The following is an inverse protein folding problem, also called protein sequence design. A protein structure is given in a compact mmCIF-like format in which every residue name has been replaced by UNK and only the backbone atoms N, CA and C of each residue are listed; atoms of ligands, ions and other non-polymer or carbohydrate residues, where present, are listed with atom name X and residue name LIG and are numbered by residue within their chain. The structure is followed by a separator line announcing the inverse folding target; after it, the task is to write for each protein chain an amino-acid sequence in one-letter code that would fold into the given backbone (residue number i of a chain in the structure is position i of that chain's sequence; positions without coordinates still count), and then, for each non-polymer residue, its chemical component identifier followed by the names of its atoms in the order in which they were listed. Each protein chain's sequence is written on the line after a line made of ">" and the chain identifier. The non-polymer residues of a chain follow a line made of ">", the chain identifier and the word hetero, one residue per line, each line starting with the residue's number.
data_IF_817722086492
#
_entry.id   IF_817722086492
#
_cell.length_a   1.000
_cell.length_b   1.000
_cell.length_c   1.000
_cell.angle_alpha   90.00
_cell.angle_beta   90.00
_cell.angle_gamma   90.00
#
_symmetry.space_group_name_H-M   'P 1'
#
loop_
_entity.id
_entity.type
_entity.pdbx_description
1 polymer ?
#
# COMPACT_ATOMS: atom_id res chain seq x y z
N UNK A 1 -12.59 10.75 -1.97
CA UNK A 1 -11.90 11.91 -1.25
C UNK A 1 -10.23 11.80 -1.13
N UNK A 2 -9.78 12.73 -1.36
CA UNK A 2 -8.30 13.02 -1.58
C UNK A 2 -7.72 12.81 -0.08
N UNK A 3 -6.60 11.50 0.25
CA UNK A 3 -5.86 11.84 0.85
C UNK A 3 -4.85 13.17 1.18
N UNK A 4 -4.58 13.84 2.73
CA UNK A 4 -3.99 14.83 2.84
C UNK A 4 -2.46 14.04 3.07
N UNK A 5 -1.46 15.17 3.04
CA UNK A 5 -0.18 15.29 2.87
C UNK A 5 0.53 14.53 4.55
N UNK A 6 -0.42 15.14 5.53
CA UNK A 6 -0.24 14.59 6.82
C UNK A 6 -0.44 13.03 6.68
N UNK A 7 -1.47 12.61 5.88
CA UNK A 7 -2.30 11.09 6.50
C UNK A 7 -0.96 10.16 5.46
N UNK A 8 -0.45 11.12 4.47
CA UNK A 8 1.01 10.28 3.56
C UNK A 8 2.10 10.17 4.76
N UNK A 9 2.14 11.41 4.92
CA UNK A 9 3.72 11.28 5.81
C UNK A 9 3.69 10.69 7.07
N UNK A 10 2.32 10.56 8.08
CA UNK A 10 2.11 9.48 9.28
C UNK A 10 2.30 7.97 8.06
N UNK A 11 1.34 7.49 7.64
CA UNK A 11 2.04 6.29 6.89
C UNK A 11 3.19 5.82 6.69
N UNK A 12 4.36 6.59 5.60
CA UNK A 12 5.50 6.21 5.70
C UNK A 12 6.33 6.35 6.91
N UNK A 13 6.12 7.19 8.06
CA UNK A 13 6.37 7.50 9.50
C UNK A 13 6.49 5.69 9.95
N UNK A 14 5.72 4.78 9.52
CA UNK A 14 5.85 3.39 10.34
C UNK A 14 6.60 2.54 9.53
N UNK A 15 7.33 1.56 10.29
CA UNK A 15 8.41 0.52 10.19
C UNK A 15 7.92 -0.78 9.71
N UNK A 16 7.38 -1.42 9.98
CA UNK A 16 6.43 -2.68 9.69
C UNK A 16 5.30 -3.03 8.78
N UNK A 17 5.60 -2.68 7.88
CA UNK A 17 4.31 -2.92 6.43
C UNK A 17 4.27 -4.01 6.06
N UNK A 18 3.19 -4.64 5.98
CA UNK A 18 2.72 -5.54 4.92
C UNK A 18 2.21 -5.10 3.21
N UNK A 19 2.63 -5.79 2.64
CA UNK A 19 2.70 -5.60 0.96
C UNK A 19 1.85 -6.57 0.40
N UNK A 20 0.21 -6.22 0.23
CA UNK A 20 -0.95 -7.04 0.01
C UNK A 20 -1.00 -7.58 -1.61
N UNK A 21 -0.58 -8.53 -2.47
CA UNK A 21 -0.59 -8.60 -3.77
C UNK A 21 0.65 -8.79 -4.41
N UNK A 22 1.40 -8.99 -3.68
CA UNK A 22 3.16 -9.12 -4.25
C UNK A 22 2.95 -10.34 -5.07
N UNK A 23 3.66 -10.15 -6.38
CA UNK A 23 3.52 -10.80 -7.40
C UNK A 23 5.28 -11.27 -7.18
N UNK A 24 5.54 -12.88 -7.80
CA UNK A 24 6.49 -13.36 -7.59
C UNK A 24 7.13 -13.15 -8.66
N UNK A 25 6.85 -12.65 -9.91
CA UNK A 25 7.20 -12.10 -10.82
C UNK A 25 8.12 -11.06 -10.33
N UNK A 26 9.81 -10.54 -10.18
CA UNK A 26 10.17 -9.18 -10.09
C UNK A 26 10.08 -8.10 -10.87
N UNK A 27 9.68 -8.15 -12.48
CA UNK A 27 9.33 -7.20 -13.08
C UNK A 27 8.15 -6.69 -12.76
N UNK A 28 7.06 -7.26 -11.83
CA UNK A 28 5.28 -7.12 -11.63
C UNK A 28 5.46 -5.66 -10.77
N UNK A 29 5.03 -4.70 -10.93
CA UNK A 29 5.29 -3.27 -10.06
C UNK A 29 4.70 -3.48 -8.34
N UNK A 30 4.07 -4.27 -8.17
CA UNK A 30 3.81 -4.58 -6.80
C UNK A 30 4.76 -5.57 -6.27
N UNK A 31 5.42 -6.09 -6.85
CA UNK A 31 6.90 -6.54 -6.22
C UNK A 31 8.04 -5.64 -6.24
N UNK A 32 8.17 -4.64 -7.39
CA UNK A 32 8.67 -3.40 -7.37
C UNK A 32 9.03 -2.40 -6.23
N UNK A 33 7.74 -2.92 -5.90
CA UNK A 33 7.21 -1.86 -4.54
C UNK A 33 7.93 -2.31 -3.13
N UNK A 34 7.56 -4.05 -2.94
CA UNK A 34 8.10 -4.54 -2.01
C UNK A 34 9.78 -4.50 -1.91
N UNK A 35 10.38 -4.86 -3.19
CA UNK A 35 11.65 -4.36 -3.09
C UNK A 35 12.33 -3.44 -2.65
N UNK A 36 11.20 -2.27 -3.22
CA UNK A 36 12.06 -1.01 -3.08
C UNK A 36 12.12 -0.30 -1.29
N UNK A 37 10.99 -1.10 -0.62
CA UNK A 37 10.67 -0.89 1.19
C UNK A 37 11.29 -1.51 1.37
N UNK A 38 11.79 -2.51 0.95
CA UNK A 38 13.27 -3.18 1.77
C UNK A 38 14.25 -2.61 2.13
N UNK A 39 14.54 -2.08 0.49
CA UNK A 39 16.03 -1.19 0.28
C UNK A 39 15.70 0.48 1.35
N UNK A 40 14.90 0.62 1.13
CA UNK A 40 14.47 1.61 2.51
C UNK A 40 14.74 1.53 3.67
N UNK A 41 14.89 0.29 4.33
CA UNK A 41 14.66 -0.14 5.68
C UNK A 41 13.67 -0.60 6.20
N UNK A 42 12.24 -0.63 5.75
CA UNK A 42 11.10 -0.86 6.16
C UNK A 42 11.19 -2.27 6.20
N UNK A 43 10.78 -2.60 7.70
CA UNK A 43 10.58 -4.23 7.41
C UNK A 43 8.94 -4.40 6.36
N UNK A 44 9.31 -4.56 5.83
CA UNK A 44 8.48 -5.01 4.14
C UNK A 44 8.08 -6.93 3.94
N UNK A 45 6.21 -7.04 4.65
CA UNK A 45 6.31 -8.43 4.28
C UNK A 45 5.61 -8.78 3.65
N UNK A 46 5.80 -9.55 2.52
CA UNK A 46 5.20 -9.62 0.96
C UNK A 46 3.62 -10.58 1.87
N UNK A 47 2.39 -10.82 1.15
CA UNK A 47 1.34 -10.94 1.07
C UNK A 47 0.78 -11.34 -0.44
N UNK A 48 0.62 -12.90 -0.35
CA UNK A 48 -0.07 -13.17 -1.26
C UNK A 48 -0.36 -14.86 -1.27
N UNK A 49 -1.43 -15.27 -1.19
CA UNK A 49 -2.10 -16.74 -0.93
C UNK A 49 -1.44 -17.77 -1.54
N UNK A 50 -1.42 -17.29 -2.98
CA UNK A 50 -0.13 -18.88 -3.89
C UNK A 50 0.77 -18.58 -3.69
N UNK A 51 1.76 -17.93 -2.66
CA UNK A 51 3.22 -18.15 -2.74
C UNK A 51 3.47 -18.37 -1.01
N UNK A 52 4.31 -18.93 -0.63
CA UNK A 52 4.90 -19.64 0.77
C UNK A 52 6.33 -18.50 0.81
N UNK A 53 7.13 -18.44 -0.02
CA UNK A 53 7.96 -17.51 -0.14
C UNK A 53 8.33 -16.78 -1.42
N UNK A 54 8.95 -15.35 -1.26
CA UNK A 54 9.18 -14.34 -2.62
C UNK A 54 10.45 -13.61 -2.39
N UNK A 55 11.15 -14.37 -3.15
CA UNK A 55 12.81 -14.13 -3.21
C UNK A 55 13.31 -14.77 -1.80
N UNK A 56 13.34 -15.30 -2.07
CA UNK A 56 13.85 -15.98 -0.68
C UNK A 56 12.95 -15.82 0.58
N UNK A 57 12.24 -14.70 0.72
CA UNK A 57 11.55 -14.27 2.04
C UNK A 57 10.35 -14.60 2.58
N UNK A 58 9.91 -14.65 3.72
CA UNK A 58 8.50 -15.96 4.05
C UNK A 58 8.04 -14.68 3.24
N UNK A 59 6.34 -15.38 2.74
CA UNK A 59 5.22 -14.91 2.23
C UNK A 59 3.95 -15.49 2.86
N UNK A 60 3.07 -14.39 3.22
CA UNK A 60 1.64 -15.03 4.48
C UNK A 60 0.74 -14.78 3.25
N UNK A 61 0.05 -15.80 3.71
CA UNK A 61 -1.28 -15.92 2.99
C UNK A 61 -2.48 -14.70 3.10
N UNK A 62 -2.56 -14.39 4.65
CA UNK A 62 -3.48 -13.33 4.73
C UNK A 62 -2.36 -12.73 5.90
N UNK A 63 -2.42 -11.35 6.46
CA UNK A 63 -2.21 -9.71 6.83
C UNK A 63 -2.42 -10.36 8.37
N UNK A 64 -3.38 -11.16 8.76
CA UNK A 64 -3.25 -11.80 10.27
C UNK A 64 -2.57 -13.25 10.84
N UNK A 65 -1.60 -13.86 9.68
CA UNK A 65 -1.05 -14.99 9.83
C UNK A 65 0.11 -14.15 10.46
N UNK A 66 0.45 -13.05 10.00
CA UNK A 66 1.87 -12.30 10.27
C UNK A 66 2.03 -11.87 11.70
N UNK A 67 3.49 -12.45 12.28
CA UNK A 67 4.01 -11.78 13.63
C UNK A 67 5.31 -11.82 13.67
N UNK A 68 5.71 -10.87 13.90
CA UNK A 68 4.44 -9.82 15.16
C UNK A 68 3.27 -9.12 14.31
N UNK A 69 2.49 -8.21 14.64
CA UNK A 69 1.91 -7.56 13.65
C UNK A 69 1.93 -6.56 12.62
N UNK A 70 1.59 -6.03 11.75
CA UNK A 70 2.06 -5.36 10.58
C UNK A 70 1.67 -3.72 11.47
N UNK A 71 2.29 -2.45 11.10
CA UNK A 71 1.43 -1.10 11.46
C UNK A 71 0.50 -0.77 10.47
N UNK A 72 1.43 -1.13 9.42
CA UNK A 72 0.19 -0.85 7.75
C UNK A 72 0.71 -1.27 6.94
N UNK A 73 -0.61 -1.47 6.16
CA UNK A 73 -0.46 -2.22 4.98
C UNK A 73 -0.83 -1.78 3.35
N UNK A 74 0.24 -1.38 2.49
CA UNK A 74 0.09 -1.26 0.91
C UNK A 74 -0.42 -2.08 0.47
N UNK A 75 -1.69 -1.90 -0.35
CA UNK A 75 -3.22 -3.29 -1.04
C UNK A 75 -2.35 -2.61 -2.38
N UNK A 76 -2.34 -3.99 -3.05
CA UNK A 76 -2.19 -3.63 -4.62
C UNK A 76 -2.96 -4.43 -5.23
N UNK A 77 -4.32 -4.95 -4.79
CA UNK A 77 -4.96 -6.27 -5.32
C UNK A 77 -6.20 -5.57 -6.15
N UNK A 78 -6.94 -6.03 -7.25
CA UNK A 78 -8.43 -5.43 -7.79
C UNK A 78 -9.16 -5.27 -6.43
N UNK A 79 -9.94 -4.03 -6.76
CA UNK A 79 -11.13 -3.32 -5.94
C UNK A 79 -11.96 -4.62 -4.82
N UNK A 80 -12.13 -5.67 -5.99
CA UNK A 80 -12.84 -6.55 -5.23
C UNK A 80 -11.85 -7.71 -4.17
N UNK A 81 -10.78 -7.89 -4.33
CA UNK A 81 -9.95 -8.48 -3.55
C UNK A 81 -9.45 -7.58 -2.24
N UNK A 82 -9.52 -6.08 -2.39
CA UNK A 82 -9.09 -5.27 -1.43
C UNK A 82 -10.05 -5.17 -0.78
N UNK A 83 -11.92 -5.76 -0.79
CA UNK A 83 -12.88 -5.48 0.52
C UNK A 83 -12.88 -6.88 1.04
N UNK A 84 -12.29 -7.96 0.62
CA UNK A 84 -11.85 -8.86 1.47
C UNK A 84 -10.18 -8.44 2.43
N UNK A 85 -9.38 -7.66 2.08
CA UNK A 85 -8.04 -7.37 2.58
C UNK A 85 -8.20 -6.62 3.83
N UNK A 86 -9.53 -5.83 3.72
CA UNK A 86 -9.60 -4.70 4.81
C UNK A 86 -9.58 -5.39 5.97
N UNK A 87 -10.99 -6.35 5.80
CA UNK A 87 -11.53 -7.52 6.73
C UNK A 87 -10.26 -8.15 7.56
N UNK A 88 -9.45 -8.63 6.81
CA UNK A 88 -7.98 -9.33 7.32
C UNK A 88 -7.42 -7.91 7.94
N UNK A 89 -7.07 -6.52 7.65
CA UNK A 89 -6.03 -5.84 8.26
C UNK A 89 -6.92 -5.71 9.73
N UNK A 90 -7.97 -5.11 9.53
CA UNK A 90 -9.03 -4.63 10.62
C UNK A 90 -9.22 -6.13 11.57
N UNK A 91 -9.39 -7.03 11.72
CA UNK A 91 -8.99 -8.51 12.29
C UNK A 91 -7.33 -8.52 13.24
N UNK A 92 -6.64 -8.12 12.02
CA UNK A 92 -4.96 -8.14 12.48
C UNK A 92 -5.15 -6.90 12.87
N UNK A 93 -5.61 -5.83 13.69
CA UNK A 93 -5.28 -4.77 14.24
C UNK A 93 -4.11 -3.87 13.80
N UNK A 94 -4.67 -3.14 12.66
CA UNK A 94 -4.03 -2.36 11.50
C UNK A 94 -4.80 -1.12 11.71
N UNK A 95 -4.12 -0.56 11.90
CA UNK A 95 -4.49 1.24 12.08
C UNK A 95 -4.47 1.61 10.54
N UNK A 96 -3.48 1.86 9.71
CA UNK A 96 -3.54 2.29 8.51
C UNK A 96 -3.04 1.65 7.24
N UNK A 97 -3.99 1.89 6.07
CA UNK A 97 -4.32 1.03 5.13
C UNK A 97 -3.72 2.22 3.77
N UNK A 98 -3.44 1.57 2.87
CA UNK A 98 -2.62 2.33 1.88
C UNK A 98 -3.26 1.61 0.52
N UNK A 99 -4.62 2.26 -0.11
CA UNK A 99 -4.72 1.03 -1.53
C UNK A 99 -4.27 1.98 -2.65
N UNK A 100 -3.83 1.26 -3.25
CA UNK A 100 -2.59 1.62 -4.42
C UNK A 100 -3.42 2.23 -5.75
N UNK A 101 -3.09 2.95 -6.34
CA UNK A 101 -3.86 3.34 -7.75
C UNK A 101 -2.53 4.23 -8.34
N UNK A 102 -2.21 3.57 -9.64
CA UNK A 102 -1.01 4.05 -10.53
C UNK A 102 -1.34 5.60 -11.44
N UNK A 103 -0.03 6.31 -11.61
CA UNK A 103 -0.51 7.08 -12.91
C UNK A 103 -1.28 6.98 -13.62
N UNK A 104 -1.20 5.83 -14.33
CA UNK A 104 -2.18 5.63 -15.49
C UNK A 104 -3.73 5.67 -15.59
N UNK A 105 -4.26 5.96 -14.39
CA UNK A 105 -5.77 5.62 -14.13
C UNK A 105 -5.97 4.24 -13.90
N UNK A 106 -7.30 3.98 -14.09
CA UNK A 106 -7.84 3.09 -13.55
C UNK A 106 -8.52 2.44 -11.97
N UNK A 107 -8.62 1.54 -12.04
CA UNK A 107 -9.71 2.05 -10.13
C UNK A 107 -7.87 0.99 -8.85
N UNK A 108 -7.08 0.68 -9.86
CA UNK A 108 -5.99 0.73 -9.06
C UNK A 108 -6.64 -0.42 -7.93
N UNK A 109 -6.23 -0.43 -6.24
CA UNK A 109 -6.46 -0.71 -5.50
C UNK A 109 -8.25 -0.41 -5.03
N UNK A 110 -8.46 0.21 -5.34
CA UNK A 110 -9.41 1.60 -4.32
C UNK A 110 -10.72 0.73 -4.48
N UNK A 111 -11.84 0.74 -3.36
CA UNK A 111 -12.92 0.30 -3.83
C UNK A 111 -13.69 0.98 -2.59
N UNK A 112 -14.67 1.92 -2.33
CA UNK A 112 -15.64 2.63 -2.06
C UNK A 112 -15.95 1.80 -0.97
N UNK A 113 -16.58 0.70 -1.11
CA UNK A 113 -16.56 0.12 0.08
C UNK A 113 -15.89 -0.70 1.41
N UNK A 114 -14.45 -0.57 0.66
CA UNK A 114 -13.25 -0.72 1.64
C UNK A 114 -13.21 0.17 2.65
N UNK A 115 -12.93 1.40 2.01
CA UNK A 115 -12.65 2.60 2.22
C UNK A 115 -13.93 3.05 3.19
N UNK A 116 -15.13 2.77 2.91
CA UNK A 116 -16.00 2.72 4.11
C UNK A 116 -16.10 2.00 5.14
N UNK A 117 -15.45 0.66 5.40
CA UNK A 117 -15.24 -0.34 5.81
C UNK A 117 -14.31 0.10 7.39
N UNK A 118 -13.20 0.48 6.45
CA UNK A 118 -12.00 1.47 7.09
C UNK A 118 -12.20 2.25 7.92
N UNK A 119 -13.08 3.23 7.62
CA UNK A 119 -13.55 4.27 8.16
C UNK A 119 -14.92 4.58 9.49
N UNK A 120 -15.46 3.29 8.99
CA UNK A 120 -16.26 2.63 9.93
C UNK A 120 -15.66 1.69 11.34
N UNK A 121 -14.04 1.49 11.25
CA UNK A 121 -13.66 1.04 12.26
C UNK A 121 -11.86 1.52 12.65
N UNK A 122 -11.93 2.87 12.37
CA UNK A 122 -11.03 3.74 12.72
C UNK A 122 -9.47 3.52 12.04
N UNK A 123 -9.70 2.93 10.68
CA UNK A 123 -8.33 2.98 10.06
C UNK A 123 -8.32 4.00 9.48
N UNK A 124 -7.38 4.46 9.57
CA UNK A 124 -6.52 5.11 8.70
C UNK A 124 -6.01 5.33 7.22
N UNK A 125 -6.72 5.98 5.85
CA UNK A 125 -6.78 5.17 4.92
C UNK A 125 -6.19 6.88 3.90
N UNK A 126 -4.73 5.94 3.09
CA UNK A 126 -4.47 6.70 1.33
C UNK A 126 -5.02 5.85 1.04
N UNK A 127 -6.20 6.71 -0.15
CA UNK A 127 -6.43 5.66 -1.45
C UNK A 127 -6.49 6.62 -2.80
N UNK A 128 -5.91 5.97 -3.75
CA UNK A 128 -6.09 6.78 -4.93
C UNK A 128 -4.64 7.27 -5.39
N UNK A 129 -3.47 7.11 -4.54
CA UNK A 129 -2.23 7.76 -4.75
C UNK A 129 -1.52 5.96 -5.04
N UNK A 130 -0.14 6.98 -5.88
CA UNK A 130 1.04 5.68 -5.97
C UNK A 130 1.35 5.79 -5.03
N UNK A 131 2.17 4.99 -4.60
CA UNK A 131 3.22 4.67 -3.26
C UNK A 131 4.26 5.14 -3.20
N UNK A 132 5.25 4.90 -4.84
CA UNK A 132 6.47 5.45 -5.08
C UNK A 132 6.41 6.75 -5.46
N UNK A 133 5.33 7.29 -5.85
CA UNK A 133 5.45 8.77 -5.98
C UNK A 133 6.25 9.68 -4.67
N UNK A 134 5.60 9.10 -3.69
CA UNK A 134 5.46 9.89 -2.18
C UNK A 134 6.79 9.23 -0.77
N UNK A 135 7.34 8.28 -1.50
CA UNK A 135 8.27 7.56 -0.35
C UNK A 135 9.28 8.57 -0.47
N UNK A 136 10.14 8.96 0.57
CA UNK A 136 11.51 9.82 0.51
C UNK A 136 12.28 9.12 -0.65
N UNK A 137 12.95 10.32 -1.05
CA UNK A 137 14.60 9.86 -1.77
C UNK A 137 13.47 9.20 -3.47
N UNK A 138 12.36 9.19 -3.54
CA UNK A 138 11.69 9.07 -4.97
C UNK A 138 12.54 9.97 -5.98
N UNK A 139 12.83 8.56 -7.28
CA UNK A 139 13.43 8.95 -8.46
C UNK A 139 13.01 10.19 -9.51
N UNK A 140 14.08 11.17 -9.90
CA UNK A 140 13.47 12.43 -10.56
C UNK A 140 12.32 11.83 -11.39
N UNK A 141 12.02 10.84 -11.96
CA UNK A 141 10.67 10.47 -12.90
C UNK A 141 9.25 11.14 -12.03
N UNK A 142 9.41 9.90 -10.93
CA UNK A 142 8.34 10.25 -9.87
C UNK A 142 8.10 11.25 -9.34
N UNK A 143 9.11 12.27 -8.79
CA UNK A 143 8.95 13.54 -8.78
C UNK A 143 8.07 14.60 -9.70
N UNK A 144 8.81 14.27 -10.82
CA UNK A 144 8.22 14.99 -12.00
C UNK A 144 6.35 15.03 -12.29
N UNK A 145 5.89 13.40 -11.67
CA UNK A 145 4.43 13.43 -11.69
C UNK A 145 4.01 14.05 -10.51
N UNK A 146 4.22 13.72 -9.19
CA UNK A 146 4.31 14.45 -8.05
C UNK A 146 4.36 15.97 -8.07
N UNK A 147 4.83 16.89 -8.94
CA UNK A 147 4.87 17.70 -9.52
C UNK A 147 3.71 18.52 -10.69
N UNK A 148 3.24 18.13 -11.49
CA UNK A 148 2.11 17.84 -12.42
C UNK A 148 0.78 17.96 -11.71
N UNK A 149 0.81 16.59 -11.28
CA UNK A 149 -0.22 16.61 -10.00
C UNK A 149 -0.46 17.90 -9.28
N UNK A 150 0.47 18.49 -8.32
CA UNK A 150 0.19 19.52 -7.64
C UNK A 150 -0.13 20.66 -8.47
N UNK A 151 0.60 21.17 -9.71
CA UNK A 151 0.04 21.81 -10.80
C UNK A 151 -1.49 22.34 -10.93
N UNK A 152 -1.90 20.66 -11.15
CA UNK A 152 -3.49 20.55 -11.96
C UNK A 152 -4.50 20.38 -10.61
N UNK A 153 -3.83 20.65 -9.17
CA UNK A 153 -4.90 20.39 -7.70
C UNK A 153 -4.74 19.13 -7.75
N UNK A 154 -4.44 18.08 -8.41
CA UNK A 154 -4.89 16.15 -7.74
C UNK A 154 -3.71 16.27 -6.98
N UNK A 155 -2.77 16.87 -6.44
CA UNK A 155 -1.45 16.72 -5.61
C UNK A 155 -2.79 16.98 -4.33
N UNK A 156 -2.20 15.89 -3.12
CA UNK A 156 -2.68 15.63 -1.90
C UNK A 156 -2.42 17.05 -1.10
N UNK A 157 -2.94 17.97 -0.12
CA UNK A 157 -2.55 18.95 0.77
C UNK A 157 -2.39 18.59 1.93
#
# INVERSE_FOLDING_TARGET
>A
MVATRQQIDAFWGLKRLAVVGVSRDPKHFSNAIWQELRQRRYEAVPVNPNATTIDGQPCFARVQDIQPPVDGVVIMTPPQVTEQVVHDCVAAGVTHVWMHRGAGGGPGAVSPEAVAYCDAHDVEVVAGQCPYMFLPGTPFFHGIHGFVKKVTGSYPK
#
